data_IF_973653646306
#
_entry.id   IF_973653646306
#
_cell.length_a   1.000
_cell.length_b   1.000
_cell.length_c   1.000
_cell.angle_alpha   90.00
_cell.angle_beta   90.00
_cell.angle_gamma   90.00
#
_symmetry.space_group_name_H-M   'P 1'
#
loop_
_entity.id
_entity.type
_entity.pdbx_description
1 polymer ?
#
# COMPACT_ATOMS: atom_id res chain seq x y z
N UNK A 1 -13.42 11.94 -10.06
CA UNK A 1 -14.00 10.60 -9.40
C UNK A 1 -14.81 10.72 -8.33
N UNK A 2 -15.88 11.18 -7.88
CA UNK A 2 -16.24 11.32 -6.22
C UNK A 2 -15.32 10.05 -5.68
N UNK A 3 -15.22 10.70 -4.52
CA UNK A 3 -14.89 9.81 -3.13
C UNK A 3 -15.74 8.89 -3.24
N UNK A 4 -15.60 7.59 -2.88
CA UNK A 4 -16.46 6.45 -2.29
C UNK A 4 -15.68 6.57 -1.03
N UNK A 5 -16.44 5.96 -0.06
CA UNK A 5 -15.36 5.49 1.40
C UNK A 5 -15.86 3.68 1.13
N UNK A 6 -15.21 3.78 2.04
CA UNK A 6 -15.25 2.03 2.04
C UNK A 6 -16.51 1.90 3.05
N UNK A 7 -17.01 2.14 3.91
CA UNK A 7 -18.04 2.15 4.22
C UNK A 7 -19.54 2.21 3.72
N UNK A 8 -18.83 3.37 2.61
CA UNK A 8 -20.61 3.35 1.35
C UNK A 8 -20.33 1.66 0.73
N UNK A 9 -19.04 1.25 0.41
CA UNK A 9 -19.05 0.25 -0.25
C UNK A 9 -19.53 -1.00 0.53
N UNK A 10 -18.88 -1.11 1.54
CA UNK A 10 -19.77 -2.40 2.60
C UNK A 10 -21.48 -1.81 2.62
N UNK A 11 -21.95 -0.84 2.60
CA UNK A 11 -23.24 -0.76 2.87
C UNK A 11 -24.20 -0.98 1.54
N UNK A 12 -23.83 -0.55 0.87
CA UNK A 12 -24.70 -1.01 -0.69
C UNK A 12 -24.33 -2.28 -1.57
N UNK A 13 -23.50 -3.32 -0.52
CA UNK A 13 -23.14 -4.35 -1.38
C UNK A 13 -23.30 -5.61 -0.10
N UNK A 14 -24.17 -5.68 0.49
CA UNK A 14 -24.57 -6.71 1.64
C UNK A 14 -24.31 -8.11 1.19
N UNK A 15 -24.99 -8.18 -0.06
CA UNK A 15 -24.81 -9.66 -0.28
C UNK A 15 -23.71 -10.07 -1.15
N UNK A 16 -22.97 -9.19 -1.39
CA UNK A 16 -21.26 -9.62 -1.94
C UNK A 16 -20.36 -10.16 -0.99
N UNK A 17 -20.54 -8.52 0.18
CA UNK A 17 -19.81 -9.35 1.21
C UNK A 17 -20.45 -10.82 1.76
N UNK A 18 -21.36 -11.23 1.71
CA UNK A 18 -21.73 -12.39 2.45
C UNK A 18 -21.49 -13.57 1.34
N UNK A 19 -21.20 -13.18 0.15
CA UNK A 19 -20.31 -14.25 -1.23
C UNK A 19 -19.15 -13.89 -0.76
N UNK A 20 -18.45 -12.87 0.03
CA UNK A 20 -16.77 -12.86 -0.30
C UNK A 20 -16.75 -12.20 -1.33
N UNK A 21 -17.40 -11.78 -2.22
CA UNK A 21 -16.72 -10.88 -3.49
C UNK A 21 -16.33 -9.49 -2.92
N UNK A 22 -16.88 -8.83 -2.22
CA UNK A 22 -16.14 -7.83 -1.22
C UNK A 22 -15.80 -7.94 0.38
N UNK A 23 -14.94 -8.05 0.45
CA UNK A 23 -14.07 -8.40 1.75
C UNK A 23 -13.27 -7.15 2.10
N UNK A 24 -13.42 -6.70 3.61
CA UNK A 24 -13.34 -5.99 4.41
C UNK A 24 -11.57 -6.38 4.78
N UNK A 25 -10.34 -5.89 4.69
CA UNK A 25 -9.16 -6.23 5.34
C UNK A 25 -9.24 -5.68 6.94
N UNK A 26 -8.38 -6.73 7.96
CA UNK A 26 -8.59 -6.47 9.07
C UNK A 26 -7.79 -5.19 9.61
N UNK A 27 -8.25 -4.50 10.32
CA UNK A 27 -7.43 -2.88 10.58
C UNK A 27 -6.09 -3.31 11.30
N UNK A 28 -5.49 -3.66 10.82
CA UNK A 28 -3.86 -3.50 11.32
C UNK A 28 -3.27 -2.33 10.41
N UNK A 29 -3.43 -1.92 9.74
CA UNK A 29 -2.93 -0.61 8.58
C UNK A 29 -3.23 0.36 9.30
N UNK A 30 -1.75 1.24 9.24
CA UNK A 30 -1.20 2.59 9.65
C UNK A 30 -1.27 3.46 8.66
N UNK A 31 -2.02 4.39 8.38
CA UNK A 31 -1.88 5.57 6.94
C UNK A 31 -0.88 6.30 6.83
N UNK A 32 -0.28 6.10 5.89
CA UNK A 32 1.05 6.88 5.36
C UNK A 32 1.02 7.97 3.93
N UNK A 33 1.70 8.55 3.73
CA UNK A 33 1.05 9.58 2.58
C UNK A 33 0.24 10.51 2.77
N UNK A 34 -0.44 11.35 1.77
CA UNK A 34 -0.99 12.08 1.21
C UNK A 34 -2.38 12.04 1.14
N UNK A 35 -2.71 11.19 0.68
CA UNK A 35 -3.72 10.77 0.07
C UNK A 35 -4.44 9.37 1.05
N UNK A 36 -5.36 9.87 1.82
CA UNK A 36 -6.13 8.94 2.49
C UNK A 36 -7.04 8.11 1.99
N UNK A 37 -7.42 8.34 0.78
CA UNK A 37 -8.52 7.72 0.98
C UNK A 37 -7.85 7.43 -1.22
N UNK A 38 -7.86 6.04 -1.48
CA UNK A 38 -7.20 5.97 -2.70
C UNK A 38 -7.93 4.25 -3.38
N UNK A 39 -7.50 3.98 -4.53
CA UNK A 39 -8.12 2.81 -4.88
C UNK A 39 -7.85 2.57 -6.47
N UNK A 40 -7.81 1.22 -6.62
CA UNK A 40 -7.71 0.98 -8.28
C UNK A 40 -7.70 -0.33 -7.99
N UNK A 41 -6.99 -1.32 -9.77
CA UNK A 41 -6.78 -2.26 -10.30
C UNK A 41 -5.52 -2.76 -8.88
N UNK A 42 -5.75 -3.86 -8.43
CA UNK A 42 -5.16 -4.33 -7.54
C UNK A 42 -3.67 -5.10 -8.22
N UNK A 43 -2.10 -5.18 -7.88
CA UNK A 43 -1.29 -5.73 -8.33
C UNK A 43 -0.55 -6.64 -7.04
N UNK A 44 0.29 -7.77 -6.89
CA UNK A 44 0.42 -8.25 -5.52
C UNK A 44 1.69 -8.89 -6.16
N UNK A 45 2.69 -8.71 -4.78
CA UNK A 45 4.14 -8.67 -4.90
C UNK A 45 4.13 -9.44 -3.08
N UNK A 46 4.86 -10.80 -3.42
CA UNK A 46 5.26 -11.38 -2.00
C UNK A 46 6.71 -11.54 -2.41
N UNK A 47 6.92 -10.98 -1.00
CA UNK A 47 8.86 -10.64 -0.85
C UNK A 47 9.09 -11.26 0.46
N UNK A 48 10.35 -11.80 1.46
CA UNK A 48 10.49 -11.77 2.57
C UNK A 48 11.47 -11.64 2.64
N UNK A 49 11.86 -9.78 3.39
CA UNK A 49 12.71 -9.35 4.23
C UNK A 49 13.87 -8.67 2.71
N UNK A 50 13.72 -8.81 1.03
CA UNK A 50 14.38 -8.45 0.52
C UNK A 50 13.08 -6.78 -0.18
N UNK A 51 14.18 -6.01 -0.64
CA UNK A 51 12.95 -4.72 -1.16
C UNK A 51 13.51 -4.85 -2.79
N UNK A 52 14.28 -5.51 -3.68
CA UNK A 52 14.54 -5.53 -5.14
C UNK A 52 13.58 -5.54 -6.17
N UNK A 53 12.86 -6.64 -6.04
CA UNK A 53 11.34 -6.60 -7.02
C UNK A 53 10.69 -5.52 -6.32
N UNK A 54 10.37 -4.97 -5.27
CA UNK A 54 9.40 -3.89 -4.90
C UNK A 54 10.10 -2.94 -5.58
N UNK A 55 11.29 -1.91 -5.92
CA UNK A 55 11.81 -1.36 -6.02
C UNK A 55 11.52 -0.90 -8.06
N UNK A 56 11.93 -2.05 -8.16
CA UNK A 56 11.67 -2.34 -9.77
C UNK A 56 10.12 -2.36 -10.00
N UNK A 57 9.04 -3.05 -9.64
CA UNK A 57 7.96 -2.53 -9.70
C UNK A 57 7.49 -1.17 -9.95
N UNK A 58 7.61 -0.12 -8.90
CA UNK A 58 7.12 1.32 -8.43
C UNK A 58 7.80 1.87 -9.60
N UNK A 59 9.42 1.31 -9.92
CA UNK A 59 9.43 2.21 -11.50
C UNK A 59 8.76 2.22 -12.44
N UNK A 60 8.02 0.50 -12.54
CA UNK A 60 7.18 0.51 -13.94
C UNK A 60 6.01 1.72 -13.65
N UNK A 61 4.78 1.98 -14.59
CA UNK A 61 4.23 3.11 -14.59
C UNK A 61 3.32 2.11 -14.02
N UNK A 62 2.78 2.79 -12.67
CA UNK A 62 1.61 2.98 -11.99
C UNK A 62 0.14 2.73 -12.46
N UNK A 63 -0.49 3.80 -14.00
CA UNK A 63 -1.39 3.56 -14.57
C UNK A 63 -3.10 3.68 -13.41
N UNK A 64 -2.60 4.24 -12.64
CA UNK A 64 -3.20 4.30 -11.34
C UNK A 64 -3.77 3.07 -10.19
N UNK A 65 -3.09 2.21 -10.53
CA UNK A 65 -3.00 0.64 -10.13
C UNK A 65 -2.95 0.61 -8.10
N UNK A 66 -3.16 -0.35 -7.86
CA UNK A 66 -2.66 -0.31 -6.02
C UNK A 66 -1.73 -1.42 -5.54
N UNK A 67 -0.47 -1.27 -5.69
CA UNK A 67 0.53 -2.31 -5.27
C UNK A 67 0.14 -3.36 -3.84
N UNK A 68 0.04 -4.16 -3.92
CA UNK A 68 0.14 -4.90 -2.58
C UNK A 68 0.97 -5.53 -2.01
N UNK A 69 1.91 -5.73 -1.45
CA UNK A 69 3.08 -6.15 -0.87
C UNK A 69 2.78 -7.11 0.36
N UNK A 70 3.08 -8.82 0.08
CA UNK A 70 2.83 -9.50 1.29
C UNK A 70 4.60 -9.70 1.77
N UNK A 71 5.28 -8.96 2.36
CA UNK A 71 6.41 -8.91 3.30
C UNK A 71 6.26 -9.90 4.65
N UNK A 72 5.12 -10.94 4.58
CA UNK A 72 5.24 -11.81 5.87
C UNK A 72 4.71 -11.20 7.00
N UNK A 73 4.84 -9.45 7.15
CA UNK A 73 4.53 -9.14 8.40
C UNK A 73 5.90 -9.08 9.48
N UNK A 74 7.25 -9.30 8.92
CA UNK A 74 7.89 -9.14 9.40
C UNK A 74 7.91 -7.90 10.00
N UNK A 75 8.58 -7.63 11.18
CA UNK A 75 9.18 -6.39 12.06
C UNK A 75 10.64 -6.32 12.16
N UNK A 76 11.93 -6.92 11.01
CA UNK A 76 12.83 -6.95 11.70
C UNK A 76 13.46 -5.92 10.72
N UNK A 77 12.90 -5.64 9.59
CA UNK A 77 13.39 -4.63 8.37
C UNK A 77 12.17 -4.20 7.54
N UNK A 78 12.68 -2.57 7.30
CA UNK A 78 11.76 -2.02 5.88
C UNK A 78 11.87 -2.49 4.77
N UNK A 79 10.88 -2.77 4.08
CA UNK A 79 10.65 -3.75 2.69
C UNK A 79 10.68 -2.23 1.83
N UNK A 80 10.03 -1.28 2.28
CA UNK A 80 9.90 -0.15 1.80
C UNK A 80 10.21 0.87 2.38
N UNK A 81 10.24 2.06 1.49
CA UNK A 81 11.33 4.08 2.13
C UNK A 81 11.03 4.75 1.30
N UNK A 82 11.68 5.54 1.77
CA UNK A 82 10.90 7.10 0.94
C UNK A 82 10.91 7.50 -0.60
N UNK A 83 12.43 7.25 -1.32
CA UNK A 83 12.58 7.07 -2.01
C UNK A 83 11.69 6.34 -3.37
N UNK A 84 11.71 5.03 -3.20
CA UNK A 84 10.86 4.24 -4.11
C UNK A 84 9.23 4.57 -3.88
N UNK A 85 8.60 4.79 -3.21
CA UNK A 85 7.43 5.84 -2.78
C UNK A 85 7.28 7.12 -3.46
N UNK A 86 8.33 8.29 -3.40
CA UNK A 86 8.10 9.22 -4.41
C UNK A 86 8.50 8.79 -6.38
N UNK A 87 9.14 7.66 -6.44
CA UNK A 87 8.97 7.10 -7.88
C UNK A 87 7.85 6.66 -7.71
N UNK A 88 7.11 6.03 -7.50
CA UNK A 88 5.75 5.07 -6.99
C UNK A 88 5.02 6.53 -7.82
N UNK A 89 4.80 7.58 -6.93
CA UNK A 89 3.88 8.68 -6.98
C UNK A 89 4.30 9.12 -8.56
N UNK A 90 5.24 9.39 -8.80
CA UNK A 90 5.96 10.37 -10.14
C UNK A 90 5.34 9.39 -11.26
N UNK A 91 5.01 8.29 -10.92
CA UNK A 91 4.85 7.00 -12.03
C UNK A 91 3.49 6.49 -12.26
N UNK A 92 2.69 7.30 -11.20
CA UNK A 92 0.93 7.29 -11.48
C UNK A 92 0.27 6.00 -10.54
N UNK A 93 1.08 5.74 -9.64
CA UNK A 93 0.55 4.75 -8.49
C UNK A 93 -0.69 5.08 -8.16
N UNK A 94 -1.67 4.30 -7.37
CA UNK A 94 -2.97 5.38 -7.11
C UNK A 94 -2.80 5.00 -5.21
N UNK A 95 -1.72 3.78 -5.37
CA UNK A 95 -1.20 3.47 -3.55
C UNK A 95 -0.78 2.11 -3.24
N UNK A 96 0.19 2.31 -2.37
CA UNK A 96 0.75 1.39 -1.90
C UNK A 96 0.06 1.05 -0.44
N UNK A 97 0.10 -0.64 -0.15
CA UNK A 97 -0.26 -1.70 1.10
C UNK A 97 0.72 -2.46 1.24
N UNK A 98 1.45 -2.28 2.38
CA UNK A 98 2.56 -3.05 3.21
C UNK A 98 2.00 -4.57 3.96
N UNK A 99 1.94 -5.31 4.09
CA UNK A 99 1.81 -6.54 5.12
C UNK A 99 3.48 -6.62 5.54
N UNK A 100 4.28 -5.58 6.38
CA UNK A 100 5.47 -5.84 7.16
C UNK A 100 6.08 -4.26 7.41
N UNK A 101 6.86 -4.32 7.14
CA UNK A 101 8.21 -3.00 7.94
C UNK A 101 8.16 -1.57 6.64
N UNK A 102 7.78 -1.01 6.97
CA UNK A 102 8.22 0.79 6.17
C UNK A 102 9.34 1.33 6.86
N UNK A 103 9.96 2.45 6.19
CA UNK A 103 10.70 3.26 6.63
C UNK A 103 10.42 4.95 6.13
N UNK A 104 11.41 5.71 6.33
CA UNK A 104 11.12 7.42 6.06
C UNK A 104 9.78 7.90 5.78
N UNK A 105 9.15 8.08 7.09
CA UNK A 105 8.22 7.91 7.13
C UNK A 105 7.28 9.17 6.95
N UNK A 106 8.01 10.38 7.64
CA UNK A 106 8.10 11.75 7.04
C UNK A 106 8.36 12.07 5.81
N UNK A 107 8.85 11.26 5.19
CA UNK A 107 8.64 11.20 3.59
C UNK A 107 8.08 11.35 2.63
N UNK A 108 7.67 9.70 2.88
CA UNK A 108 6.19 8.80 2.57
C UNK A 108 5.24 10.26 2.71
N UNK A 109 5.01 10.81 4.08
CA UNK A 109 4.06 11.44 4.56
C UNK A 109 4.03 12.94 3.70
N UNK A 110 5.02 12.99 3.11
CA UNK A 110 5.20 14.20 2.26
C UNK A 110 4.46 14.19 0.76
N UNK A 111 4.46 12.66 0.25
CA UNK A 111 3.71 12.21 -0.77
C UNK A 111 2.26 12.30 -0.77
N UNK A 112 1.84 12.96 -2.50
CA UNK A 112 0.49 12.84 -2.47
C UNK A 112 0.22 11.78 -3.01
N UNK A 113 0.58 10.01 -2.62
CA UNK A 113 0.06 8.99 -3.34
C UNK A 113 -0.17 8.52 -1.81
N UNK A 114 -1.38 6.96 -1.99
CA UNK A 114 -1.84 6.37 -0.78
C UNK A 114 -1.09 5.50 -0.07
N UNK A 115 -0.44 5.29 1.15
CA UNK A 115 0.14 4.78 1.69
C UNK A 115 -0.13 4.02 2.89
N UNK A 116 -0.42 2.26 3.04
CA UNK A 116 -0.30 1.97 4.37
C UNK A 116 0.22 0.65 4.50
N UNK A 117 0.84 0.29 5.89
CA UNK A 117 1.65 -0.79 6.58
C UNK A 117 1.29 -0.63 7.69
N UNK A 118 1.01 -2.53 7.83
CA UNK A 118 1.63 -2.72 9.45
C UNK A 118 2.27 -2.24 10.39
N UNK A 119 3.37 -1.59 10.19
CA UNK A 119 4.18 -1.28 10.80
C UNK A 119 5.42 -0.73 10.57
N UNK A 120 6.22 0.14 11.05
CA UNK A 120 7.54 1.16 10.96
C UNK A 120 8.14 0.32 11.37
N UNK A 121 10.34 0.57 11.15
CA UNK A 121 11.17 0.00 11.55
C UNK A 121 12.22 1.33 11.09
N UNK A 122 13.04 1.45 11.35
CA UNK A 122 14.32 1.92 10.64
C UNK A 122 15.43 1.50 10.14
N UNK A 123 15.26 0.13 10.34
CA UNK A 123 16.50 -0.49 9.81
C UNK A 123 15.88 -1.24 8.27
N UNK A 124 16.68 -1.45 7.33
CA UNK A 124 16.26 -1.63 5.80
C UNK A 124 16.75 -3.17 5.67
N UNK A 125 16.22 -3.73 4.61
CA UNK A 125 15.61 -4.96 4.31
C UNK A 125 17.49 -4.75 3.34
N UNK A 126 18.11 -6.47 3.67
CA UNK A 126 18.91 -6.69 3.00
C UNK A 126 19.02 -6.75 1.24
#
# INVERSE_FOLDING_TARGET
>A
MALVTTAEVCDANPQLILSGEVRALHPVFQIYGRRQVFSGPVVTLKVFEDNVLVREFLEEKGNGRVLVVDGGGSLRCAILGGNPVVQAQNNGWAGIVVNGCIRDVDEINGCDIGGESSSFTPHESQ
#
